data_IF_051494521934
#
_entry.id   IF_051494521934
#
_cell.length_a   1.000
_cell.length_b   1.000
_cell.length_c   1.000
_cell.angle_alpha   90.00
_cell.angle_beta   90.00
_cell.angle_gamma   90.00
#
_symmetry.space_group_name_H-M   'P 1'
#
loop_
_entity.id
_entity.type
_entity.pdbx_description
1 polymer ?
#
# COMPACT_ATOMS: atom_id res chain seq x y z
N UNK A 1 -27.17 0.28 8.05
CA UNK A 1 -26.49 -0.75 8.43
C UNK A 1 -25.31 -1.56 7.13
N UNK A 2 -24.41 -1.04 7.15
CA UNK A 2 -23.51 -1.90 6.60
C UNK A 2 -23.44 -3.37 6.11
N UNK A 3 -23.65 -3.25 5.02
CA UNK A 3 -23.32 -5.68 4.13
C UNK A 3 -22.21 -5.56 4.21
N UNK A 4 -22.19 -6.69 5.30
CA UNK A 4 -20.93 -7.64 5.65
C UNK A 4 -20.68 -8.60 4.24
N UNK A 5 -20.36 -7.93 3.08
CA UNK A 5 -19.58 -8.80 1.89
C UNK A 5 -19.34 -10.36 2.31
N UNK A 6 -20.09 -11.26 1.78
CA UNK A 6 -19.35 -12.88 2.75
C UNK A 6 -18.62 -13.11 1.59
N UNK A 7 -18.02 -14.22 1.89
CA UNK A 7 -17.05 -14.82 1.51
C UNK A 7 -17.36 -16.02 -0.03
N UNK A 8 -18.48 -15.10 -0.78
CA UNK A 8 -18.98 -15.57 -2.00
C UNK A 8 -18.87 -14.60 -3.23
N UNK A 9 -18.27 -13.99 -3.25
CA UNK A 9 -18.34 -13.13 -4.29
C UNK A 9 -17.43 -13.61 -5.84
N UNK A 10 -16.65 -14.68 -5.07
CA UNK A 10 -16.17 -15.60 -6.57
C UNK A 10 -17.50 -16.68 -7.08
N UNK A 11 -18.06 -16.88 -6.42
CA UNK A 11 -19.15 -17.14 -7.09
C UNK A 11 -20.14 -16.44 -7.66
N UNK A 12 -20.19 -15.27 -8.11
CA UNK A 12 -20.75 -14.44 -8.69
C UNK A 12 -19.97 -13.79 -10.12
N UNK A 13 -18.65 -14.10 -10.45
CA UNK A 13 -17.95 -14.11 -11.56
C UNK A 13 -18.39 -14.71 -12.90
N UNK A 14 -18.22 -14.55 -13.89
CA UNK A 14 -18.02 -15.19 -15.01
C UNK A 14 -17.16 -16.50 -15.09
N UNK A 15 -17.70 -17.61 -15.94
CA UNK A 15 -16.60 -18.66 -15.91
C UNK A 15 -15.07 -17.40 -16.55
N UNK A 16 -14.92 -16.81 -17.69
CA UNK A 16 -13.97 -16.21 -17.72
C UNK A 16 -13.33 -15.16 -16.65
N UNK A 17 -13.96 -14.61 -15.82
CA UNK A 17 -13.33 -13.99 -14.74
C UNK A 17 -12.90 -15.21 -13.54
N UNK A 18 -13.77 -16.20 -13.69
CA UNK A 18 -13.30 -17.06 -12.54
C UNK A 18 -11.08 -17.73 -12.89
N UNK A 19 -11.47 -18.06 -14.31
CA UNK A 19 -10.45 -18.49 -15.16
C UNK A 19 -9.03 -17.47 -14.93
N UNK A 20 -9.28 -16.04 -15.17
CA UNK A 20 -8.40 -15.15 -15.12
C UNK A 20 -7.80 -14.75 -13.42
N UNK A 21 -8.82 -15.26 -12.50
CA UNK A 21 -8.50 -15.35 -11.35
C UNK A 21 -6.93 -16.34 -10.79
N UNK A 22 -8.08 -17.54 -11.04
CA UNK A 22 -7.24 -18.67 -10.69
C UNK A 22 -5.89 -19.09 -11.86
N UNK A 23 -5.50 -18.75 -12.74
CA UNK A 23 -4.21 -18.49 -13.90
C UNK A 23 -3.21 -17.53 -13.11
N UNK A 24 -3.86 -16.34 -12.85
CA UNK A 24 -2.86 -15.03 -11.64
C UNK A 24 -2.59 -16.22 -10.53
N UNK A 25 -3.49 -17.04 -9.77
CA UNK A 25 -2.98 -17.12 -8.46
C UNK A 25 -1.82 -18.69 -8.40
N UNK A 26 -1.65 -18.97 -9.89
CA UNK A 26 -1.02 -20.32 -9.94
C UNK A 26 0.52 -19.76 -9.96
N UNK A 27 0.42 -18.42 -11.02
CA UNK A 27 0.86 -17.85 -11.56
C UNK A 27 2.48 -17.24 -10.49
N UNK A 28 1.53 -16.67 -9.46
CA UNK A 28 1.70 -16.62 -8.59
C UNK A 28 2.12 -17.44 -7.06
N UNK A 29 2.20 -18.58 -7.22
CA UNK A 29 2.00 -19.79 -6.23
C UNK A 29 1.28 -19.72 -4.80
N UNK A 30 -0.18 -19.03 -5.10
CA UNK A 30 -0.91 -18.70 -4.16
C UNK A 30 -1.93 -19.82 -4.27
N UNK A 31 -2.54 -20.44 -2.82
CA UNK A 31 -3.66 -21.17 -2.56
C UNK A 31 -4.65 -20.82 -3.10
N UNK A 32 -5.40 -21.90 -3.80
CA UNK A 32 -6.56 -21.53 -4.86
C UNK A 32 -8.11 -21.01 -3.67
N UNK A 33 -7.85 -20.93 -2.64
CA UNK A 33 -8.93 -20.21 -1.64
C UNK A 33 -8.37 -19.78 -0.49
N UNK A 34 -7.60 -19.08 -0.78
CA UNK A 34 -6.75 -18.51 0.81
C UNK A 34 -5.80 -17.01 0.36
N UNK A 35 -5.96 -16.12 1.39
CA UNK A 35 -4.67 -15.35 1.35
C UNK A 35 -3.00 -15.88 1.27
N UNK A 36 -2.49 -15.66 1.05
CA UNK A 36 -1.31 -16.17 1.20
C UNK A 36 -1.14 -16.09 2.33
N UNK A 37 -1.28 -17.03 3.09
CA UNK A 37 -0.60 -17.69 4.34
C UNK A 37 1.01 -17.63 4.02
N UNK A 38 1.48 -17.04 4.76
CA UNK A 38 3.14 -17.28 5.50
C UNK A 38 3.10 -18.28 5.96
N UNK A 39 3.76 -19.50 5.19
CA UNK A 39 3.87 -21.09 6.26
C UNK A 39 5.20 -20.48 7.65
N UNK A 40 5.61 -19.61 7.32
CA UNK A 40 6.93 -18.83 7.90
C UNK A 40 6.52 -17.89 9.20
N UNK A 41 5.40 -17.32 9.62
CA UNK A 41 5.25 -16.87 10.79
C UNK A 41 5.38 -14.97 10.23
N UNK A 42 6.13 -14.75 8.80
CA UNK A 42 5.84 -13.69 8.20
C UNK A 42 4.11 -13.44 8.05
N UNK A 43 4.06 -11.88 8.24
CA UNK A 43 2.47 -11.59 7.90
C UNK A 43 2.98 -10.43 6.88
N UNK A 44 1.28 -10.15 6.53
CA UNK A 44 1.24 -9.13 5.16
C UNK A 44 0.51 -8.06 6.54
N UNK A 45 0.61 -6.48 6.00
CA UNK A 45 0.56 -5.59 7.08
C UNK A 45 0.08 -4.51 6.00
N UNK A 46 -1.08 -3.93 6.02
CA UNK A 46 -0.86 -2.46 5.84
C UNK A 46 -0.36 -1.51 6.76
N UNK A 47 0.98 -0.67 6.38
CA UNK A 47 1.43 -0.15 6.89
C UNK A 47 1.48 1.41 6.75
N UNK A 48 1.04 2.87 7.47
CA UNK A 48 1.39 3.76 6.92
C UNK A 48 2.14 4.96 7.62
N UNK A 49 2.53 5.52 7.35
CA UNK A 49 2.79 6.78 7.78
C UNK A 49 2.98 8.22 7.65
N UNK A 50 2.67 9.37 7.92
CA UNK A 50 2.36 10.54 7.81
C UNK A 50 3.57 11.51 8.21
N UNK A 51 3.72 12.60 7.34
CA UNK A 51 4.30 13.46 8.13
C UNK A 51 4.11 14.58 9.14
N UNK A 52 4.61 14.92 9.93
CA UNK A 52 4.22 15.49 11.06
C UNK A 52 2.89 16.88 10.80
N UNK A 53 1.85 16.73 11.75
CA UNK A 53 0.50 17.65 11.42
C UNK A 53 -0.13 17.63 9.67
N UNK A 54 0.40 16.38 9.28
CA UNK A 54 0.04 15.95 7.69
C UNK A 54 0.64 17.47 7.16
N UNK A 55 1.84 17.79 7.07
CA UNK A 55 2.47 18.90 6.19
C UNK A 55 2.90 18.07 4.97
N UNK A 56 2.63 18.66 3.53
CA UNK A 56 2.98 18.35 2.51
C UNK A 56 4.52 18.44 2.12
N UNK A 57 5.55 17.79 3.20
CA UNK A 57 6.93 17.87 3.04
C UNK A 57 7.76 17.30 2.01
N UNK A 58 7.03 16.06 1.33
CA UNK A 58 7.45 15.69 0.71
C UNK A 58 6.50 16.27 -0.77
N UNK A 59 6.25 17.36 -1.07
CA UNK A 59 5.34 17.75 -2.07
C UNK A 59 6.15 17.96 -3.42
N UNK A 60 7.65 17.70 -3.69
CA UNK A 60 8.14 17.58 -4.79
C UNK A 60 8.38 16.16 -5.66
N UNK A 61 8.26 15.65 -7.08
CA UNK A 61 7.88 14.38 -7.14
C UNK A 61 9.59 13.60 -6.87
N UNK A 62 10.74 14.60 -6.92
CA UNK A 62 12.21 13.91 -6.73
C UNK A 62 12.24 13.61 -5.46
N UNK A 63 11.65 14.12 -3.70
CA UNK A 63 11.29 13.62 -2.72
C UNK A 63 10.53 12.22 -2.53
N UNK A 64 9.43 12.66 -3.78
CA UNK A 64 8.39 11.13 -3.45
C UNK A 64 9.53 9.82 -4.27
N UNK A 65 9.86 10.16 -5.05
CA UNK A 65 10.80 9.18 -5.84
C UNK A 65 12.09 8.97 -4.87
N UNK A 66 12.52 9.57 -4.36
CA UNK A 66 13.64 9.31 -2.76
C UNK A 66 13.39 8.75 -2.25
N UNK A 67 12.14 8.74 -1.48
CA UNK A 67 11.53 8.31 -0.39
C UNK A 67 11.44 6.81 -0.99
N UNK A 68 10.69 6.74 -1.81
CA UNK A 68 10.09 5.34 -2.25
C UNK A 68 11.28 4.54 -2.62
N UNK A 69 12.10 4.72 -3.13
CA UNK A 69 13.23 4.42 -3.20
C UNK A 69 14.07 3.23 -2.23
N UNK A 70 14.20 4.56 -0.96
CA UNK A 70 14.53 3.94 0.11
C UNK A 70 13.93 3.46 1.21
N UNK A 71 12.41 3.44 0.56
CA UNK A 71 11.51 2.37 1.34
C UNK A 71 11.38 1.22 1.15
N UNK A 72 11.50 0.92 -0.41
CA UNK A 72 11.61 -0.05 -1.10
C UNK A 72 12.34 -1.51 -1.02
N UNK A 73 14.32 -0.44 -1.28
CA UNK A 73 15.10 -1.06 -0.89
C UNK A 73 15.32 -1.81 0.98
N UNK A 74 14.74 -0.88 1.69
CA UNK A 74 14.68 -0.93 2.86
C UNK A 74 13.79 -2.22 3.49
N UNK A 75 12.81 -2.31 2.80
CA UNK A 75 12.18 -3.50 3.00
C UNK A 75 12.46 -5.26 2.49
N UNK A 76 13.17 -4.65 0.89
CA UNK A 76 13.52 -6.05 0.97
C UNK A 76 15.51 -6.27 1.36
N UNK A 77 15.98 -5.04 1.84
CA UNK A 77 16.50 -5.88 2.90
C UNK A 77 16.74 -6.36 4.05
N UNK A 78 15.29 -5.91 4.99
CA UNK A 78 14.74 -6.91 5.63
C UNK A 78 14.08 -8.00 5.48
N UNK A 79 14.08 -8.89 4.45
CA UNK A 79 13.63 -10.02 3.30
C UNK A 79 11.92 -9.90 3.51
N UNK A 80 11.89 -8.48 3.46
CA UNK A 80 10.46 -8.32 3.21
C UNK A 80 10.07 -8.51 1.75
N UNK A 81 8.64 -8.94 1.69
CA UNK A 81 7.51 -8.63 -0.09
C UNK A 81 7.01 -7.21 0.03
N UNK A 82 7.00 -7.01 -1.51
CA UNK A 82 5.87 -5.45 -1.34
C UNK A 82 4.96 -5.96 -1.97
N UNK A 83 3.73 -5.72 -1.78
CA UNK A 83 2.74 -5.97 -2.73
C UNK A 83 1.76 -4.87 -3.54
N UNK A 84 2.09 -3.70 -2.83
CA UNK A 84 1.27 -2.71 -3.46
C UNK A 84 2.18 -1.44 -2.55
N UNK A 85 2.23 -0.08 -2.97
CA UNK A 85 2.16 1.30 -2.30
C UNK A 85 1.73 2.53 -3.22
N UNK A 86 2.03 3.75 -2.48
CA UNK A 86 1.87 4.70 -2.74
C UNK A 86 2.71 5.73 -1.81
N UNK A 87 3.36 6.50 -2.41
CA UNK A 87 3.88 8.02 -1.51
C UNK A 87 3.28 9.02 -2.08
N UNK A 88 2.79 9.95 -1.42
CA UNK A 88 1.82 11.06 -1.29
C UNK A 88 2.25 12.71 -0.64
N UNK A 89 2.06 13.45 -0.92
CA UNK A 89 2.90 14.96 -0.16
C UNK A 89 3.38 14.63 0.88
N UNK A 90 2.46 14.10 1.78
CA UNK A 90 2.46 14.16 3.65
C UNK A 90 2.37 13.13 4.13
N UNK A 91 1.78 12.20 3.16
CA UNK A 91 1.60 10.34 3.78
C UNK A 91 2.54 9.00 2.99
N UNK A 92 2.57 8.08 3.37
CA UNK A 92 2.61 6.87 2.46
C UNK A 92 1.52 5.47 3.00
N UNK A 93 1.02 4.73 2.00
CA UNK A 93 0.63 3.85 2.38
C UNK A 93 1.37 2.52 1.69
N UNK A 94 1.70 1.27 2.48
CA UNK A 94 2.46 0.20 2.21
C UNK A 94 1.60 -1.12 2.32
N UNK A 95 1.31 -1.96 0.98
CA UNK A 95 1.32 -3.54 1.66
C UNK A 95 2.48 -4.25 1.33
N UNK A 96 2.79 -4.73 2.66
CA UNK A 96 4.02 -5.51 2.63
C UNK A 96 3.77 -6.55 3.29
N UNK A 97 4.61 -7.74 3.56
CA UNK A 97 5.06 -9.03 4.23
C UNK A 97 6.19 -8.82 4.70
N UNK A 98 6.10 -8.94 5.95
CA UNK A 98 7.93 -8.91 6.71
C UNK A 98 7.68 -10.04 8.18
N UNK A 99 8.79 -10.50 8.48
CA UNK A 99 8.92 -11.23 9.33
C UNK A 99 8.30 -10.70 10.76
N UNK A 100 8.41 -9.69 11.26
CA UNK A 100 8.14 -9.42 12.26
C UNK A 100 7.97 -7.39 11.84
N UNK A 101 6.65 -7.06 12.83
CA UNK A 101 6.19 -5.43 12.33
C UNK A 101 7.64 -4.77 13.21
N UNK A 102 8.23 -5.40 14.18
CA UNK A 102 9.55 -4.56 15.01
C UNK A 102 10.29 -3.89 13.96
N UNK A 103 10.55 -5.24 13.47
CA UNK A 103 12.33 -5.14 12.19
C UNK A 103 12.06 -4.02 11.21
N UNK A 104 9.76 -4.37 10.75
CA UNK A 104 9.91 -2.98 9.90
C UNK A 104 10.14 -1.74 10.78
N UNK A 105 9.96 -1.61 11.67
CA UNK A 105 9.74 -0.02 12.78
C UNK A 105 10.85 0.23 12.84
N UNK A 106 12.36 -0.81 13.04
CA UNK A 106 13.39 -0.45 13.31
C UNK A 106 14.37 0.48 11.64
N UNK A 107 13.65 -0.52 10.58
CA UNK A 107 13.82 0.08 9.19
C UNK A 107 13.54 1.51 8.84
N UNK A 108 12.05 1.57 9.03
CA UNK A 108 11.67 2.58 8.96
C UNK A 108 11.97 3.88 9.45
N UNK A 109 12.08 3.72 11.18
CA UNK A 109 12.66 4.39 11.80
C UNK A 109 14.02 4.80 11.54
N UNK A 110 14.54 4.13 10.55
CA UNK A 110 16.18 4.84 9.98
C UNK A 110 15.90 5.97 9.18
N UNK A 111 15.49 5.16 8.18
CA UNK A 111 14.54 6.29 6.94
C UNK A 111 14.06 7.38 7.27
N UNK A 112 13.19 7.45 8.32
CA UNK A 112 12.83 8.72 8.91
C UNK A 112 13.66 9.60 9.62
N UNK A 113 14.65 9.44 10.19
CA UNK A 113 15.83 10.21 10.87
C UNK A 113 16.49 10.34 9.92
N UNK A 114 17.34 9.12 8.49
CA UNK A 114 17.96 10.29 7.46
C UNK A 114 17.30 11.32 7.15
N UNK A 115 15.97 11.24 6.68
CA UNK A 115 15.02 11.45 5.33
C UNK A 115 14.63 13.23 6.23
N UNK A 116 14.34 13.39 7.62
CA UNK A 116 13.78 14.21 8.38
C UNK A 116 15.22 15.44 8.70
N UNK A 117 16.55 15.01 8.94
CA UNK A 117 17.91 15.16 8.97
C UNK A 117 18.12 15.71 7.70
N UNK A 118 17.89 14.79 6.03
CA UNK A 118 18.19 15.34 4.98
C UNK A 118 17.07 17.13 4.59
N UNK A 119 16.02 16.70 4.69
CA UNK A 119 14.91 17.65 4.09
C UNK A 119 15.33 19.04 5.12
N UNK A 120 15.19 18.68 6.51
CA UNK A 120 15.40 19.72 7.31
C UNK A 120 16.41 21.14 6.98
N UNK A 121 17.85 20.34 6.75
CA UNK A 121 18.80 21.25 5.84
C UNK A 121 18.53 21.87 4.79
N UNK A 122 17.65 21.05 4.14
CA UNK A 122 17.35 21.26 2.53
C UNK A 122 16.37 22.46 2.33
N UNK A 123 15.46 22.62 3.17
CA UNK A 123 14.50 23.44 4.05
C UNK A 123 14.92 24.43 4.79
N UNK A 124 16.04 24.48 5.39
CA UNK A 124 16.34 25.62 6.61
C UNK A 124 15.45 25.62 7.28
N UNK A 125 15.15 24.49 8.10
CA UNK A 125 14.17 24.42 8.85
C UNK A 125 14.37 23.37 10.17
N UNK A 126 15.84 23.62 10.86
CA UNK A 126 16.50 22.66 11.73
C UNK A 126 15.35 22.48 12.82
N UNK A 127 15.38 21.23 13.09
CA UNK A 127 14.99 20.71 14.42
C UNK A 127 13.27 20.41 14.21
N UNK A 128 13.08 20.99 12.78
CA UNK A 128 11.35 20.37 12.50
C UNK A 128 10.98 19.15 12.58
N UNK A 129 9.91 18.82 13.19
CA UNK A 129 9.89 17.24 13.41
C UNK A 129 9.03 16.89 11.90
N UNK A 130 9.60 15.99 11.73
CA UNK A 130 9.47 15.55 9.98
C UNK A 130 7.78 14.59 9.64
N UNK A 131 8.31 13.29 11.15
CA UNK A 131 7.52 12.24 10.95
C UNK A 131 6.21 12.45 11.93
N UNK A 132 5.39 12.00 12.28
CA UNK A 132 4.75 10.44 12.99
C UNK A 132 5.30 9.00 13.19
N UNK A 133 5.22 8.57 14.22
CA UNK A 133 5.10 7.34 14.24
C UNK A 133 4.84 6.40 12.84
N UNK A 134 4.96 5.55 12.58
CA UNK A 134 3.91 4.68 11.26
C UNK A 134 2.63 3.71 12.49
N UNK A 135 1.84 3.67 11.48
CA UNK A 135 0.44 2.65 11.99
C UNK A 135 -0.12 1.22 10.90
N UNK A 136 0.34 0.65 11.60
CA UNK A 136 0.02 -1.22 10.71
C UNK A 136 -0.87 -1.29 11.50
N UNK A 137 -1.61 -2.58 10.32
CA UNK A 137 -2.87 -3.26 10.55
C UNK A 137 -2.15 -4.38 9.42
N UNK A 138 -2.64 -5.77 10.48
CA UNK A 138 -2.46 -7.12 9.95
C UNK A 138 -3.90 -7.71 8.84
N UNK A 139 -2.73 -7.94 7.64
CA UNK A 139 -3.87 -8.34 6.82
C UNK A 139 -4.46 -9.73 7.38
N UNK A 140 -5.51 -9.94 7.76
CA UNK A 140 -6.60 -11.22 8.18
C UNK A 140 -7.21 -12.44 7.40
N UNK A 141 -7.45 -11.40 5.94
CA UNK A 141 -8.01 -12.27 4.74
C UNK A 141 -7.65 -11.99 3.57
N UNK A 142 -8.25 -12.56 2.42
CA UNK A 142 -8.24 -12.34 1.34
C UNK A 142 -8.84 -10.64 1.01
N UNK A 143 -10.55 -10.94 1.42
CA UNK A 143 -10.75 -9.68 1.74
C UNK A 143 -9.89 -8.71 1.65
N UNK A 144 -9.28 -8.65 2.96
CA UNK A 144 -8.91 -7.22 3.71
C UNK A 144 -6.87 -6.99 2.54
N UNK A 145 -6.79 -7.98 2.58
CA UNK A 145 -5.57 -7.64 1.24
C UNK A 145 -6.28 -6.83 -0.17
N UNK A 146 -7.06 -7.43 -0.82
CA UNK A 146 -7.24 -6.84 -2.21
C UNK A 146 -8.32 -5.23 -1.83
N UNK A 147 -8.67 -5.45 -0.80
CA UNK A 147 -9.29 -4.09 0.11
C UNK A 147 -8.22 -2.95 -0.22
N UNK A 148 -7.12 -3.59 0.68
CA UNK A 148 -5.90 -2.38 1.41
C UNK A 148 -5.56 -2.42 -0.17
N UNK A 149 -5.56 -3.33 -1.30
CA UNK A 149 -4.63 -2.57 -2.26
C UNK A 149 -5.60 -1.98 -3.32
N UNK A 150 -6.54 -2.01 -3.16
CA UNK A 150 -7.37 -1.10 -4.05
C UNK A 150 -7.37 0.21 -3.44
N UNK A 151 -7.50 0.40 -1.95
CA UNK A 151 -7.21 1.53 -1.21
C UNK A 151 -5.98 1.90 -1.22
N UNK A 152 -4.83 1.64 -1.31
CA UNK A 152 -3.79 1.99 -1.73
C UNK A 152 -3.48 2.74 -2.95
N UNK A 153 -3.74 1.97 -4.11
CA UNK A 153 -3.92 2.69 -5.66
C UNK A 153 -4.87 3.91 -5.88
N UNK A 154 -6.47 3.64 -5.25
CA UNK A 154 -7.23 4.67 -5.13
C UNK A 154 -6.74 6.05 -4.27
N UNK A 155 -5.93 6.07 -3.80
CA UNK A 155 -5.49 6.88 -2.48
C UNK A 155 -5.32 8.38 -2.70
N UNK A 156 -4.26 8.62 -4.17
CA UNK A 156 -4.25 9.78 -4.60
C UNK A 156 -5.41 10.36 -5.36
N UNK A 157 -6.26 9.97 -5.82
CA UNK A 157 -7.79 9.95 -5.92
C UNK A 157 -8.56 11.03 -4.80
N UNK A 158 -8.72 9.45 -3.68
CA UNK A 158 -9.33 10.53 -2.57
C UNK A 158 -8.74 11.38 -1.92
N UNK A 159 -7.87 12.01 -1.93
CA UNK A 159 -7.30 13.00 -1.78
C UNK A 159 -7.12 14.13 -2.75
N UNK A 160 -7.69 13.83 -3.80
CA UNK A 160 -7.78 14.92 -5.09
C UNK A 160 -6.27 15.69 -5.74
N UNK A 161 -5.59 15.00 -5.74
CA UNK A 161 -4.37 15.14 -6.14
C UNK A 161 -4.76 14.73 -7.85
N UNK A 162 -4.93 13.43 -8.11
CA UNK A 162 -5.70 13.43 -9.50
C UNK A 162 -6.73 12.74 -9.78
N UNK A 163 -7.46 12.99 -10.87
CA UNK A 163 -8.46 12.23 -11.58
C UNK A 163 -9.21 11.05 -11.50
N UNK A 164 -7.05 10.52 -12.19
CA UNK A 164 -7.94 8.94 -12.24
C UNK A 164 -6.53 8.72 -11.81
N UNK A 165 -6.43 7.20 -10.84
CA UNK A 165 -5.37 6.79 -9.90
C UNK A 165 -3.91 6.63 -10.95
N UNK A 166 -3.98 6.01 -12.02
CA UNK A 166 -3.37 6.17 -12.92
C UNK A 166 -2.00 6.84 -13.62
N UNK A 167 -2.55 8.29 -13.26
CA UNK A 167 -1.91 10.15 -13.28
C UNK A 167 -1.37 10.09 -12.23
N UNK A 168 -0.93 9.27 -10.78
CA UNK A 168 -0.17 9.62 -9.95
C UNK A 168 1.00 8.27 -10.22
N UNK A 169 1.86 9.04 -10.46
CA UNK A 169 3.63 8.38 -11.26
C UNK A 169 4.06 7.71 -9.85
N UNK A 170 4.22 8.20 -8.36
CA UNK A 170 4.75 7.77 -7.20
C UNK A 170 3.23 6.64 -6.64
N UNK A 171 3.49 5.04 -7.53
CA UNK A 171 2.52 4.73 -6.95
C UNK A 171 2.77 3.02 -7.85
N UNK A 172 2.67 1.78 -6.92
CA UNK A 172 2.84 0.25 -7.58
C UNK A 172 1.60 0.16 -9.18
N UNK A 173 0.57 1.01 -8.70
CA UNK A 173 -0.22 0.66 -9.80
C UNK A 173 0.19 0.91 -11.44
N UNK A 174 1.39 1.46 -11.72
CA UNK A 174 1.70 0.98 -13.32
C UNK A 174 2.54 0.03 -13.37
N UNK A 175 3.30 -0.50 -12.75
CA UNK A 175 3.77 -2.21 -12.99
C UNK A 175 2.31 -3.27 -12.43
N UNK A 176 1.24 -3.32 -11.86
CA UNK A 176 0.35 -4.08 -11.95
C UNK A 176 -0.56 -3.37 -13.46
N UNK A 177 -0.28 -2.48 -13.79
CA UNK A 177 -0.81 -2.60 -14.90
C UNK A 177 -0.10 -2.71 -16.11
N UNK A 178 0.48 -2.85 -15.72
CA UNK A 178 1.52 -3.62 -17.19
C UNK A 178 1.83 -5.04 -16.76
N UNK A 179 1.83 -5.59 -16.02
CA UNK A 179 1.71 -7.54 -15.72
C UNK A 179 0.40 -7.64 -15.20
N UNK A 180 -0.10 -7.14 -15.05
CA UNK A 180 -1.89 -7.57 -14.71
C UNK A 180 -3.03 -7.27 -15.67
N UNK A 181 -2.95 -6.07 -16.24
CA UNK A 181 -3.84 -5.68 -17.56
C UNK A 181 -4.50 -4.84 -16.19
N UNK A 182 -5.32 -3.71 -17.25
CA UNK A 182 -6.54 -2.99 -16.85
C UNK A 182 -8.01 -3.75 -16.59
N UNK A 183 -7.94 -4.63 -17.33
CA UNK A 183 -9.26 -5.94 -17.17
C UNK A 183 -9.54 -6.33 -16.16
N UNK A 184 -8.00 -6.86 -15.34
CA UNK A 184 -8.05 -7.56 -13.97
C UNK A 184 -8.41 -6.80 -12.83
N UNK A 185 -7.51 -5.39 -13.03
CA UNK A 185 -7.76 -4.22 -11.69
C UNK A 185 -8.82 -3.50 -12.28
N UNK A 186 -9.31 -3.97 -12.71
CA UNK A 186 -10.91 -3.17 -12.50
C UNK A 186 -11.51 -4.08 -12.01
N UNK A 187 -11.72 -5.59 -12.27
CA UNK A 187 -12.42 -6.71 -11.92
C UNK A 187 -12.52 -6.34 -10.34
N UNK A 188 -10.95 -6.41 -9.40
CA UNK A 188 -10.69 -6.36 -8.28
C UNK A 188 -10.97 -5.28 -7.72
N UNK A 189 -11.28 -4.22 -8.28
CA UNK A 189 -11.79 -2.83 -7.62
C UNK A 189 -13.14 -3.35 -7.54
N UNK A 190 -13.83 -3.78 -8.39
CA UNK A 190 -15.25 -4.57 -8.25
C UNK A 190 -15.97 -5.39 -7.20
N UNK A 191 -14.69 -6.21 -6.92
CA UNK A 191 -14.95 -7.31 -6.20
C UNK A 191 -14.50 -7.01 -4.91
N UNK A 192 -13.32 -6.36 -4.57
CA UNK A 192 -12.86 -5.70 -3.63
C UNK A 192 -13.13 -4.09 -3.13
N UNK A 193 -14.26 -3.59 -2.62
CA UNK A 193 -14.28 -2.41 -2.37
C UNK A 193 -13.79 -1.94 -1.15
N UNK A 194 -13.06 -0.74 -1.58
CA UNK A 194 -12.57 -0.27 -0.33
C UNK A 194 -13.31 0.12 0.93
N UNK A 195 -14.88 0.34 0.89
CA UNK A 195 -15.46 0.95 1.77
C UNK A 195 -14.80 1.64 2.73
N UNK A 196 -15.20 1.35 4.34
CA UNK A 196 -14.67 2.43 5.34
C UNK A 196 -12.78 2.06 5.39
N UNK A 197 -12.17 1.74 4.82
CA UNK A 197 -11.14 1.73 4.86
C UNK A 197 -10.46 2.96 4.75
N UNK A 198 -9.77 3.67 5.61
CA UNK A 198 -9.16 4.95 6.07
C UNK A 198 -10.08 6.14 6.79
N UNK A 199 -11.44 5.96 6.92
CA UNK A 199 -12.18 6.75 7.68
C UNK A 199 -11.57 6.75 8.97
N UNK A 200 -11.64 7.90 9.40
CA UNK A 200 -11.74 8.29 10.47
C UNK A 200 -9.64 8.03 11.28
N UNK A 201 -8.76 7.63 10.36
CA UNK A 201 -7.30 7.56 10.07
C UNK A 201 -6.75 8.51 8.90
N UNK A 202 -7.58 8.70 8.09
CA UNK A 202 -6.90 9.18 6.37
C UNK A 202 -8.07 10.32 5.56
N UNK A 203 -8.71 10.35 6.49
CA UNK A 203 -9.38 12.06 6.22
C UNK A 203 -8.81 12.58 6.47
N UNK A 204 -7.52 13.05 6.16
CA UNK A 204 -7.15 14.81 6.61
C UNK A 204 -6.86 15.81 4.82
#
# INVERSE_FOLDING_TARGET
MARKLKSYEYRRLSEEEKEVVLEHRKEKGHPWHSPPHSSDGEKWYLITAANYEHQHIMKTEERRADYQRRLLDGVEQIGGEVSAWVILPNHYHLLAKVSAIEVYGKMDGDIHRGTATEWNREDATPGRKVWFRFSDREVRSEQAFFAYFNYIHGNPVKHGYVQRAYEWSCSSLHSHLDKMGAKYLRMLWRLYPTFDTGKGWDDF
#
